data_IF_664724940607
#
_entry.id   IF_664724940607
#
_cell.length_a   1.000
_cell.length_b   1.000
_cell.length_c   1.000
_cell.angle_alpha   90.00
_cell.angle_beta   90.00
_cell.angle_gamma   90.00
#
_symmetry.space_group_name_H-M   'P 1'
#
loop_
_entity.id
_entity.type
_entity.pdbx_description
1 polymer ?
#
# COMPACT_ATOMS: atom_id res chain seq x y z
N UNK A 1 -6.65 0.51 18.06
CA UNK A 1 -5.43 0.52 16.48
C UNK A 1 -5.86 1.71 16.17
N UNK A 2 -4.89 2.30 15.16
CA UNK A 2 -4.61 3.66 14.48
C UNK A 2 -4.24 3.27 12.95
N UNK A 3 -5.43 4.00 12.16
CA UNK A 3 -5.37 4.00 10.60
C UNK A 3 -5.10 5.05 9.96
N UNK A 4 -3.85 5.75 9.66
CA UNK A 4 -3.91 7.29 8.74
C UNK A 4 -2.84 6.94 7.40
N UNK A 5 -3.52 7.71 6.82
CA UNK A 5 -3.13 8.13 5.12
C UNK A 5 -2.42 9.04 5.38
N UNK A 6 -0.75 9.05 5.41
CA UNK A 6 0.36 9.76 5.44
C UNK A 6 0.39 10.33 4.16
N UNK A 7 0.07 10.34 2.92
CA UNK A 7 0.28 10.30 1.85
C UNK A 7 -0.22 9.16 0.98
N UNK A 8 -1.25 9.74 -0.52
CA UNK A 8 -1.87 9.20 -1.61
C UNK A 8 -1.94 9.68 -2.50
N UNK A 9 -1.42 9.31 -3.97
CA UNK A 9 -1.39 9.66 -4.83
C UNK A 9 -0.65 8.88 -5.74
N UNK A 10 -0.53 9.32 -7.38
CA UNK A 10 0.55 9.24 -8.27
C UNK A 10 1.76 10.30 -7.70
N UNK A 11 1.78 10.69 -7.23
CA UNK A 11 3.19 11.46 -6.00
C UNK A 11 3.70 10.95 -5.18
N UNK A 12 3.36 9.70 -4.47
CA UNK A 12 3.49 9.28 -3.51
C UNK A 12 2.53 8.64 -2.17
N UNK A 13 2.63 6.99 -2.04
CA UNK A 13 2.07 6.62 -1.18
C UNK A 13 2.82 6.08 0.37
N UNK A 14 1.84 6.56 1.47
CA UNK A 14 2.71 6.03 2.76
C UNK A 14 1.25 6.15 3.82
N UNK A 15 1.02 5.25 4.26
CA UNK A 15 0.41 4.31 4.82
C UNK A 15 0.69 4.02 6.09
N UNK A 16 0.41 4.72 7.37
CA UNK A 16 0.51 4.41 8.86
C UNK A 16 -0.60 3.46 9.34
N UNK A 17 0.14 2.39 10.03
CA UNK A 17 -0.87 1.18 10.78
C UNK A 17 -0.31 1.09 12.12
N UNK A 18 -1.11 1.19 13.41
CA UNK A 18 -0.36 0.84 14.58
C UNK A 18 -1.29 0.89 15.56
N UNK A 19 -1.09 -0.44 16.78
CA UNK A 19 -1.59 -0.40 18.36
C UNK A 19 -0.80 -0.01 19.06
N UNK A 20 -0.69 0.44 20.32
CA UNK A 20 -0.12 0.93 21.31
C UNK A 20 1.39 0.41 21.34
N UNK A 21 1.95 -0.80 20.48
CA UNK A 21 3.03 -1.61 20.91
C UNK A 21 4.10 -1.21 19.36
N UNK A 22 3.11 -1.90 17.95
CA UNK A 22 3.55 -1.83 17.02
C UNK A 22 3.28 -1.11 16.20
N UNK A 23 4.03 -0.26 15.20
CA UNK A 23 4.13 0.90 14.50
C UNK A 23 4.25 0.33 12.71
N UNK A 24 3.45 0.46 11.83
CA UNK A 24 4.04 -0.39 10.51
C UNK A 24 3.98 0.66 9.67
N UNK A 25 4.49 1.04 8.60
CA UNK A 25 3.84 1.42 7.01
C UNK A 25 3.84 0.60 6.07
N UNK A 26 2.47 1.03 5.09
CA UNK A 26 2.42 0.54 4.00
C UNK A 26 2.81 1.33 2.76
N UNK A 27 4.11 1.04 1.93
CA UNK A 27 4.60 1.71 1.10
C UNK A 27 5.21 3.34 1.93
N UNK A 28 6.57 3.28 1.27
CA UNK A 28 7.37 4.90 1.94
C UNK A 28 7.60 5.48 0.24
N UNK A 29 6.88 5.61 -0.19
CA UNK A 29 6.65 6.20 -1.42
C UNK A 29 6.80 8.14 -1.57
N UNK A 30 7.04 8.50 -0.04
CA UNK A 30 7.58 9.79 -0.34
C UNK A 30 8.85 10.23 0.41
N UNK A 31 9.44 11.17 0.69
CA UNK A 31 10.76 11.48 0.96
C UNK A 31 11.12 11.24 2.51
N UNK A 32 11.91 10.32 2.94
CA UNK A 32 12.49 10.24 4.23
C UNK A 32 11.77 11.30 5.21
N UNK A 33 12.31 12.74 5.08
CA UNK A 33 11.78 13.83 5.62
C UNK A 33 10.54 13.89 5.78
N UNK A 34 9.65 13.74 4.74
CA UNK A 34 7.78 13.58 4.78
C UNK A 34 7.74 12.33 6.02
N UNK A 35 7.98 11.23 5.43
CA UNK A 35 7.84 9.94 6.76
C UNK A 35 8.18 10.19 7.86
N UNK A 36 9.76 10.89 8.34
CA UNK A 36 10.10 11.10 9.37
C UNK A 36 8.83 12.36 10.18
N UNK A 37 8.19 13.54 9.08
CA UNK A 37 7.47 14.42 9.60
C UNK A 37 5.88 13.65 10.32
N UNK A 38 5.72 12.59 9.27
CA UNK A 38 4.02 12.35 9.44
C UNK A 38 4.02 11.30 10.45
N UNK A 39 5.21 10.40 10.70
CA UNK A 39 5.50 9.48 11.69
C UNK A 39 5.36 10.57 12.89
N UNK A 40 6.01 11.51 13.22
CA UNK A 40 6.23 12.42 14.10
C UNK A 40 5.18 13.20 14.67
N UNK A 41 4.31 13.30 13.42
CA UNK A 41 2.96 14.05 13.96
C UNK A 41 2.15 12.92 14.68
N UNK A 42 2.09 11.92 14.30
CA UNK A 42 1.20 10.53 15.50
C UNK A 42 2.07 10.37 16.59
N UNK A 43 3.26 11.04 17.15
CA UNK A 43 3.81 10.84 18.30
C UNK A 43 4.94 9.36 18.58
N UNK A 44 5.16 9.46 17.28
CA UNK A 44 6.20 8.49 16.89
C UNK A 44 7.46 8.43 16.84
N UNK A 45 8.47 7.42 17.00
CA UNK A 45 9.75 7.93 16.35
C UNK A 45 10.16 6.96 15.01
N UNK A 46 10.53 7.37 13.55
CA UNK A 46 10.78 6.10 13.08
C UNK A 46 11.54 5.26 13.26
N UNK A 47 12.60 5.37 13.84
CA UNK A 47 13.22 4.16 14.67
C UNK A 47 12.46 2.79 15.31
N UNK A 48 11.10 3.42 16.15
CA UNK A 48 10.37 2.48 16.90
C UNK A 48 9.03 1.56 15.55
N UNK A 49 9.06 2.12 14.47
CA UNK A 49 8.89 1.24 13.11
C UNK A 49 9.04 -0.21 13.29
N UNK A 50 8.34 -1.18 13.17
CA UNK A 50 8.03 -2.80 13.22
C UNK A 50 8.73 -3.08 11.70
N UNK A 51 8.26 -2.20 10.78
CA UNK A 51 8.21 -3.11 9.48
C UNK A 51 7.86 -1.91 8.44
N UNK A 52 8.06 -1.85 7.29
CA UNK A 52 7.83 -0.93 5.82
C UNK A 52 7.03 -2.02 5.34
N UNK A 53 5.76 -2.20 5.30
CA UNK A 53 4.98 -3.63 4.01
C UNK A 53 5.09 -3.04 2.51
N UNK A 54 5.75 -3.24 1.84
CA UNK A 54 5.87 -3.13 0.76
C UNK A 54 4.60 -3.65 -0.42
N UNK A 55 3.89 -2.61 -1.11
CA UNK A 55 2.83 -3.33 -2.15
C UNK A 55 3.87 -3.55 -3.48
N UNK A 56 4.25 -2.79 -3.54
CA UNK A 56 5.29 -3.07 -5.35
C UNK A 56 6.20 -2.08 -5.19
N UNK A 57 6.94 -2.50 -6.51
CA UNK A 57 8.32 -1.40 -6.71
C UNK A 57 8.02 0.12 -7.83
N UNK A 58 7.12 0.22 -7.75
CA UNK A 58 6.65 1.78 -8.80
C UNK A 58 7.38 2.67 -7.81
N UNK A 59 7.84 3.70 -8.26
CA UNK A 59 8.76 4.74 -7.41
C UNK A 59 7.70 5.41 -6.40
N UNK A 60 6.40 5.99 -6.92
CA UNK A 60 5.76 6.32 -5.79
C UNK A 60 5.31 5.71 -4.81
N UNK A 61 5.52 4.43 -4.83
CA UNK A 61 5.92 3.73 -3.32
C UNK A 61 6.76 2.88 -2.66
N UNK A 62 7.99 3.49 -3.57
CA UNK A 62 9.13 3.02 -3.26
C UNK A 62 10.14 4.68 -2.99
N UNK A 63 10.03 5.87 -3.16
CA UNK A 63 10.95 6.93 -3.33
C UNK A 63 11.95 7.04 -2.47
N UNK A 64 11.09 6.69 -1.27
CA UNK A 64 12.10 7.11 0.33
C UNK A 64 12.70 6.23 0.84
N UNK A 65 12.23 4.90 0.41
CA UNK A 65 12.91 3.60 1.11
C UNK A 65 14.29 3.34 1.37
N UNK A 66 15.25 4.01 0.15
CA UNK A 66 16.66 3.38 0.49
C UNK A 66 17.14 4.62 1.59
N UNK A 67 16.76 6.11 1.23
CA UNK A 67 17.14 7.10 2.29
C UNK A 67 16.51 6.42 3.89
N UNK A 68 15.55 6.45 4.12
CA UNK A 68 14.70 5.91 5.27
C UNK A 68 14.71 4.29 5.74
N UNK A 69 14.96 3.96 4.81
CA UNK A 69 15.69 2.27 5.49
C UNK A 69 17.29 2.25 6.12
N UNK A 70 17.72 2.86 5.30
CA UNK A 70 19.81 3.10 5.71
C UNK A 70 19.83 4.35 7.35
N UNK A 71 18.64 4.84 7.19
CA UNK A 71 18.86 5.91 8.04
C UNK A 71 18.07 5.62 9.52
N UNK A 72 16.93 4.60 9.23
CA UNK A 72 16.39 4.13 10.80
C UNK A 72 16.39 2.46 10.74
N UNK A 73 17.07 1.40 9.63
CA UNK A 73 17.68 0.03 9.72
C UNK A 73 16.15 -0.78 10.20
N UNK A 74 14.87 -0.61 9.36
CA UNK A 74 13.61 -0.59 9.75
C UNK A 74 13.40 -1.79 8.60
N UNK A 75 13.28 -3.37 9.19
CA UNK A 75 12.77 -4.16 7.87
C UNK A 75 11.96 -3.80 7.01
N UNK A 76 11.72 -4.70 5.96
CA UNK A 76 11.24 -4.11 4.52
C UNK A 76 10.74 -5.73 4.08
N UNK A 77 9.19 -5.62 4.12
CA UNK A 77 8.47 -7.04 3.91
C UNK A 77 7.53 -6.65 2.47
N UNK A 78 8.02 -7.26 1.48
CA UNK A 78 7.72 -7.14 0.08
C UNK A 78 7.99 -9.04 -0.48
N UNK A 79 6.88 -9.01 -1.75
CA UNK A 79 7.12 -10.47 -2.14
C UNK A 79 8.73 -10.61 -2.98
N UNK A 80 8.86 -11.74 -2.89
CA UNK A 80 10.57 -11.86 -3.86
C UNK A 80 10.20 -11.34 -4.79
N UNK A 81 9.99 -11.21 -5.63
CA UNK A 81 10.02 -10.63 -6.82
C UNK A 81 10.61 -8.84 -6.96
N UNK A 82 9.38 -8.37 -5.68
CA UNK A 82 9.35 -7.03 -5.49
C UNK A 82 10.30 -6.67 -4.59
N UNK A 83 11.36 -7.43 -3.77
CA UNK A 83 12.15 -7.10 -3.27
C UNK A 83 13.47 -7.48 -3.81
N UNK A 84 13.69 -8.27 -4.90
CA UNK A 84 14.48 -8.35 -5.95
C UNK A 84 14.58 -7.04 -6.97
N UNK A 85 13.64 -6.65 -7.36
CA UNK A 85 13.27 -5.28 -8.30
C UNK A 85 13.68 -3.95 -7.90
N UNK A 86 13.48 -4.00 -6.04
CA UNK A 86 14.20 -2.81 -5.56
C UNK A 86 15.86 -3.04 -5.49
N UNK A 87 16.29 -4.16 -4.79
CA UNK A 87 17.38 -4.30 -4.73
C UNK A 87 18.65 -4.20 -6.37
N UNK A 88 17.79 -4.60 -7.44
CA UNK A 88 18.34 -3.96 -8.46
C UNK A 88 18.13 -2.42 -8.81
N UNK A 89 17.43 -1.84 -8.35
CA UNK A 89 17.18 -0.22 -8.42
C UNK A 89 17.95 0.12 -7.60
N UNK A 90 18.59 -0.40 -6.67
CA UNK A 90 20.05 0.12 -5.52
C UNK A 90 21.00 -0.08 -6.07
N UNK A 91 21.29 0.46 -7.10
CA UNK A 91 22.67 0.61 -7.70
C UNK A 91 23.82 1.10 -6.58
N UNK A 92 23.54 1.60 -5.86
CA UNK A 92 24.73 1.78 -4.60
C UNK A 92 24.81 1.11 -3.22
N UNK A 93 23.92 0.04 -3.40
CA UNK A 93 24.02 -1.06 -2.10
C UNK A 93 23.45 -0.65 -1.09
N UNK A 94 22.97 0.79 -1.12
CA UNK A 94 22.61 1.56 0.50
C UNK A 94 21.52 0.98 1.15
N UNK A 95 20.77 -0.10 0.75
CA UNK A 95 20.01 -0.76 1.31
C UNK A 95 20.58 -2.12 2.00
N UNK A 96 21.00 -1.86 3.69
CA UNK A 96 21.13 -3.65 3.93
C UNK A 96 20.42 -4.72 3.91
N UNK A 97 20.88 -5.50 3.24
CA UNK A 97 20.69 -6.73 2.64
C UNK A 97 19.88 -7.41 3.91
N UNK A 98 20.28 -7.77 5.16
CA UNK A 98 19.53 -7.75 6.46
C UNK A 98 18.58 -7.39 6.37
N UNK A 99 17.62 -6.37 6.06
CA UNK A 99 16.30 -5.77 6.21
C UNK A 99 15.25 -6.23 5.50
N UNK A 100 15.91 -7.34 4.25
CA UNK A 100 14.75 -7.72 3.54
C UNK A 100 13.86 -8.98 4.08
N UNK A 101 12.53 -9.09 4.04
CA UNK A 101 12.23 -9.97 4.51
C UNK A 101 10.96 -10.41 3.83
N UNK A 102 10.86 -11.34 2.76
CA UNK A 102 10.23 -11.33 1.92
C UNK A 102 8.70 -11.94 2.57
N UNK A 103 7.94 -12.20 1.80
CA UNK A 103 6.66 -12.56 1.93
C UNK A 103 5.88 -12.97 1.28
N UNK A 104 5.12 -14.02 0.99
CA UNK A 104 3.82 -14.52 -0.31
C UNK A 104 2.61 -14.21 -0.49
N UNK A 105 1.92 -14.06 -0.61
CA UNK A 105 0.64 -13.55 -1.17
C UNK A 105 -0.02 -15.22 -0.50
N UNK A 106 -1.47 -14.50 0.08
CA UNK A 106 -1.99 -15.37 1.48
C UNK A 106 -1.17 -16.20 2.56
N UNK A 107 -0.22 -15.85 2.50
CA UNK A 107 0.87 -16.44 3.79
C UNK A 107 0.33 -15.20 4.97
N UNK A 108 0.26 -16.06 6.31
CA UNK A 108 0.07 -15.01 7.44
C UNK A 108 1.65 -14.68 7.73
N UNK A 109 2.02 -13.71 8.24
CA UNK A 109 2.98 -13.27 9.41
C UNK A 109 2.56 -12.28 10.06
N UNK A 110 3.42 -12.85 11.02
CA UNK A 110 3.40 -11.69 12.33
C UNK A 110 4.48 -10.70 12.61
N UNK A 111 4.12 -9.80 12.75
CA UNK A 111 5.11 -8.37 13.28
C UNK A 111 4.16 -7.56 13.90
N UNK A 112 5.15 -7.88 15.57
CA UNK A 112 4.89 -7.22 16.79
C UNK A 112 3.29 -7.71 17.13
N UNK A 113 2.20 -7.15 17.40
CA UNK A 113 1.19 -7.03 17.57
C UNK A 113 0.51 -8.12 16.28
N UNK A 114 0.61 -7.56 15.26
CA UNK A 114 -0.24 -7.60 13.59
C UNK A 114 0.28 -9.07 13.22
N UNK A 115 -0.88 -9.46 12.75
CA UNK A 115 -0.86 -10.87 11.85
C UNK A 115 -1.06 -9.86 9.92
N UNK A 116 -0.59 -10.27 9.31
CA UNK A 116 -0.40 -9.42 8.27
C UNK A 116 -0.56 -10.39 7.21
N UNK A 117 -1.78 -10.26 6.54
CA UNK A 117 -1.93 -10.86 5.45
C UNK A 117 -1.67 -10.50 3.81
N UNK A 118 -0.60 -10.55 3.34
CA UNK A 118 0.06 -10.03 1.89
C UNK A 118 -1.50 -10.89 0.64
N UNK A 119 -1.65 -10.01 -0.07
CA UNK A 119 -2.68 -10.66 -0.98
C UNK A 119 -2.65 -10.46 -2.57
N UNK A 120 -2.71 -11.23 -3.52
CA UNK A 120 -2.35 -10.38 -4.53
C UNK A 120 -3.05 -9.29 -5.15
N UNK A 121 -2.43 -8.73 -6.27
CA UNK A 121 -3.42 -7.61 -6.41
C UNK A 121 -2.63 -7.35 -8.00
N UNK A 122 -4.00 -6.89 -9.39
CA UNK A 122 -3.97 -7.25 -10.13
C UNK A 122 -3.33 -5.45 -11.22
N UNK A 123 -1.98 -5.71 -10.61
CA UNK A 123 -1.32 -4.01 -11.40
C UNK A 123 0.18 -4.66 -12.52
N UNK A 124 0.71 -3.77 -13.38
CA UNK A 124 1.96 -3.73 -13.61
C UNK A 124 2.99 -3.85 -13.28
N UNK A 125 3.43 -4.51 -12.01
CA UNK A 125 4.88 -4.80 -11.57
C UNK A 125 5.27 -6.08 -11.26
N UNK A 126 5.75 -6.45 -10.58
CA UNK A 126 6.89 -7.61 -10.63
C UNK A 126 5.91 -8.74 -9.96
N UNK A 127 5.09 -8.37 -8.54
CA UNK A 127 4.28 -9.49 -7.98
C UNK A 127 3.49 -8.50 -6.95
N UNK A 128 3.00 -7.63 -7.00
CA UNK A 128 1.91 -6.44 -6.56
C UNK A 128 0.80 -7.63 -5.56
N UNK A 129 1.01 -6.67 -4.46
CA UNK A 129 0.05 -7.09 -3.24
C UNK A 129 -0.46 -5.96 -2.49
N UNK A 130 -1.71 -6.12 -2.27
CA UNK A 130 -2.71 -5.47 -1.24
C UNK A 130 -2.40 -6.36 0.62
N UNK A 131 -2.60 -5.38 1.53
CA UNK A 131 -2.36 -5.83 2.47
C UNK A 131 -3.47 -5.82 3.15
N UNK A 132 -3.72 -6.92 4.29
CA UNK A 132 -4.62 -6.72 5.60
C UNK A 132 -3.97 -7.07 6.75
N UNK A 133 -4.30 -6.25 7.52
CA UNK A 133 -3.71 -5.96 9.05
C UNK A 133 -4.62 -6.33 9.74
N UNK A 134 -4.62 -6.75 10.70
CA UNK A 134 -4.96 -7.38 11.74
C UNK A 134 -4.79 -7.41 13.61
N UNK A 135 -5.23 -6.88 14.48
CA UNK A 135 -4.76 -6.49 15.83
C UNK A 135 -5.92 -6.45 16.47
N UNK A 136 -5.66 -6.89 17.83
CA UNK A 136 -6.62 -6.44 19.40
C UNK A 136 -7.87 -6.85 18.85
N UNK A 137 -8.57 -7.43 17.78
CA UNK A 137 -9.93 -7.66 17.08
C UNK A 137 -10.14 -6.63 16.31
N UNK A 138 -9.63 -5.74 15.68
CA UNK A 138 -9.72 -5.28 14.33
C UNK A 138 -8.95 -5.22 13.36
N UNK A 139 -9.47 -5.29 12.37
CA UNK A 139 -8.83 -5.71 10.78
C UNK A 139 -8.98 -4.46 9.84
N UNK A 140 -7.91 -4.01 9.16
CA UNK A 140 -7.54 -2.60 8.19
C UNK A 140 -6.79 -3.31 7.10
N UNK A 141 -7.53 -2.96 5.98
CA UNK A 141 -7.01 -3.08 4.56
C UNK A 141 -6.64 -2.22 3.95
N UNK A 142 -5.46 -1.97 3.39
CA UNK A 142 -4.54 -1.19 1.91
C UNK A 142 -4.42 -2.04 0.69
N UNK A 143 -5.07 -1.43 -0.23
CA UNK A 143 -5.28 -1.91 -1.58
C UNK A 143 -5.35 -0.67 -2.40
N UNK A 144 -4.55 -0.52 -2.81
CA UNK A 144 -4.12 0.62 -4.24
C UNK A 144 -3.56 -0.40 -5.52
N UNK A 145 -3.90 0.79 -6.31
CA UNK A 145 -2.96 -0.13 -7.79
C UNK A 145 -3.73 -1.27 -8.48
N UNK A 146 -5.51 -1.09 -8.05
CA UNK A 146 -5.78 -2.37 -8.39
C UNK A 146 -5.95 -1.82 -9.69
N UNK A 147 -5.90 -2.73 -10.77
CA UNK A 147 -6.96 -2.57 -12.45
C UNK A 147 -8.07 -3.16 -12.27
N UNK A 148 -8.22 -4.41 -11.79
CA UNK A 148 -9.58 -5.43 -11.85
C UNK A 148 -9.21 -6.21 -10.50
N UNK A 149 -11.17 -6.42 -9.66
CA UNK A 149 -10.94 -6.84 -8.34
C UNK A 149 -11.60 -8.25 -9.11
N UNK A 150 -11.14 -9.10 -7.85
CA UNK A 150 -12.54 -10.83 -8.49
C UNK A 150 -13.18 -10.69 -6.71
N UNK A 151 -13.57 -11.82 -6.80
CA UNK A 151 -13.82 -12.55 -5.38
C UNK A 151 -13.21 -12.93 -4.43
N UNK A 152 -11.88 -13.24 -5.34
CA UNK A 152 -10.42 -13.37 -4.21
C UNK A 152 -10.28 -11.88 -3.60
N UNK A 153 -10.16 -10.46 -4.28
CA UNK A 153 -10.01 -9.68 -3.49
C UNK A 153 -10.95 -9.44 -2.24
N UNK A 154 -12.22 -9.44 -2.74
CA UNK A 154 -13.49 -9.12 -2.32
C UNK A 154 -13.15 -10.19 -0.76
N UNK A 155 -12.92 -11.34 -1.04
CA UNK A 155 -12.58 -12.40 0.33
C UNK A 155 -11.55 -11.88 1.33
N UNK A 156 -10.49 -10.77 1.10
CA UNK A 156 -9.48 -10.51 1.59
C UNK A 156 -9.90 -9.43 2.18
N UNK A 157 -10.54 -8.50 1.89
CA UNK A 157 -11.42 -7.05 2.63
C UNK A 157 -13.03 -7.09 3.54
N UNK A 158 -13.08 -8.16 3.43
CA UNK A 158 -14.51 -8.80 4.27
C UNK A 158 -14.53 -8.53 5.55
N UNK A 159 -15.26 -7.91 6.37
CA UNK A 159 -14.90 -7.78 7.60
C UNK A 159 -13.84 -6.76 8.49
N UNK A 160 -13.17 -5.83 7.14
CA UNK A 160 -12.49 -4.43 8.07
C UNK A 160 -13.26 -3.41 8.26
N UNK A 161 -12.95 -2.94 9.85
CA UNK A 161 -12.96 -1.87 9.95
C UNK A 161 -12.77 -0.56 9.42
N UNK A 162 -11.49 -0.85 8.64
CA UNK A 162 -11.34 0.58 7.93
C UNK A 162 -10.91 0.14 6.58
N UNK A 163 -10.50 0.38 5.45
CA UNK A 163 -10.02 0.51 4.64
C UNK A 163 -9.46 1.79 3.84
N UNK A 164 -7.91 1.35 3.19
CA UNK A 164 -7.33 2.85 2.34
C UNK A 164 -8.07 2.03 0.42
N UNK A 165 -8.98 2.41 -0.25
CA UNK A 165 -9.66 1.90 -0.98
C UNK A 165 -9.07 2.93 -2.66
N UNK A 166 -8.23 2.23 -3.42
CA UNK A 166 -7.92 3.10 -4.73
C UNK A 166 -9.43 3.52 -5.33
N UNK A 167 -9.83 4.97 -5.77
CA UNK A 167 -10.28 5.28 -6.64
C UNK A 167 -9.53 6.47 -7.61
N UNK A 168 -8.95 5.78 -8.95
CA UNK A 168 -8.20 6.65 -9.05
C UNK A 168 -8.76 7.96 -10.07
N UNK A 169 -10.11 6.91 -11.10
CA UNK A 169 -10.36 8.67 -11.91
C UNK A 169 -11.56 8.08 -12.37
N UNK A 170 -12.39 9.23 -12.83
CA UNK A 170 -13.48 8.88 -13.59
C UNK A 170 -13.40 8.57 -15.05
N UNK A 171 -13.84 7.77 -15.76
CA UNK A 171 -13.47 7.16 -17.01
C UNK A 171 -13.71 8.09 -17.97
N UNK A 172 -14.65 8.90 -17.79
CA UNK A 172 -15.33 9.92 -19.29
C UNK A 172 -14.13 10.68 -19.01
N UNK A 173 -14.02 11.35 -17.98
CA UNK A 173 -12.90 12.22 -17.81
C UNK A 173 -11.49 12.16 -18.48
N UNK A 174 -11.10 10.64 -17.91
CA UNK A 174 -10.00 10.38 -18.11
C UNK A 174 -9.72 10.12 -19.92
N UNK A 175 -10.91 9.62 -20.23
CA UNK A 175 -11.23 9.67 -21.80
C UNK A 175 -11.00 10.83 -22.35
N UNK A 176 -11.78 11.88 -21.90
CA UNK A 176 -11.78 13.27 -22.69
C UNK A 176 -10.60 13.82 -22.17
N UNK A 177 -9.83 14.10 -21.18
CA UNK A 177 -8.71 14.07 -20.67
C UNK A 177 -7.50 14.48 -21.66
N UNK A 178 -6.25 15.07 -21.20
CA UNK A 178 -5.31 15.64 -21.82
C UNK A 178 -4.17 14.63 -22.09
N UNK A 179 -4.38 13.36 -21.54
CA UNK A 179 -3.27 12.15 -21.26
C UNK A 179 -3.21 11.21 -22.69
N UNK A 180 -1.82 10.94 -23.33
CA UNK A 180 -1.88 10.60 -24.25
C UNK A 180 -2.01 9.08 -24.32
N UNK A 181 -2.66 9.11 -25.84
CA UNK A 181 -3.56 7.09 -25.76
C UNK A 181 -2.83 5.86 -24.88
N UNK A 182 -1.38 5.90 -25.22
CA UNK A 182 -1.40 4.84 -24.61
C UNK A 182 -1.29 4.97 -22.86
N UNK A 183 -1.23 5.86 -22.43
CA UNK A 183 -1.20 5.92 -20.57
C UNK A 183 -2.96 5.84 -20.23
N UNK A 184 -3.62 6.09 -21.32
CA UNK A 184 -4.91 6.13 -21.19
C UNK A 184 -5.30 4.63 -21.02
N UNK A 185 -5.17 3.82 -22.35
CA UNK A 185 -4.96 2.20 -21.99
C UNK A 185 -4.44 1.61 -21.16
N UNK A 186 -3.22 2.12 -20.27
CA UNK A 186 -2.34 1.38 -19.41
C UNK A 186 -3.38 1.61 -17.90
N UNK A 187 -3.81 3.07 -18.23
CA UNK A 187 -4.89 3.46 -16.76
C UNK A 187 -5.92 2.46 -16.74
N UNK A 188 -6.76 2.19 -18.15
CA UNK A 188 -8.06 1.61 -18.58
C UNK A 188 -8.06 0.04 -18.37
N UNK A 189 -6.47 -0.42 -18.29
CA UNK A 189 -6.21 -1.64 -18.40
C UNK A 189 -6.73 -2.88 -17.25
N UNK A 190 -6.78 -3.98 -17.46
CA UNK A 190 -6.99 -4.74 -16.01
C UNK A 190 -5.32 -4.49 -15.42
N UNK A 191 -4.50 -4.52 -15.28
CA UNK A 191 -3.45 -4.14 -14.58
C UNK A 191 -3.14 -2.86 -14.47
N UNK A 192 -4.17 -2.04 -14.81
CA UNK A 192 -3.98 -0.36 -14.73
C UNK A 192 -4.57 -0.13 -13.42
N UNK A 193 -5.77 0.94 -12.80
CA UNK A 193 -5.85 1.20 -11.69
C UNK A 193 -7.56 1.21 -11.70
N UNK A 194 -8.36 1.06 -10.38
CA UNK A 194 -9.79 1.15 -10.22
C UNK A 194 -10.21 2.29 -10.44
N UNK A 195 -11.17 2.44 -11.17
CA UNK A 195 -12.09 3.37 -12.06
C UNK A 195 -12.71 3.88 -10.37
N UNK A 196 -13.85 5.31 -9.85
CA UNK A 196 -14.14 5.76 -9.13
C UNK A 196 -15.75 4.73 -9.20
N UNK A 197 -15.96 4.07 -10.20
CA UNK A 197 -17.58 3.28 -10.66
C UNK A 197 -16.86 2.31 -9.76
N UNK A 198 -16.24 1.68 -10.42
CA UNK A 198 -15.47 0.23 -10.12
C UNK A 198 -15.05 0.13 -8.57
N UNK A 199 -14.46 1.09 -8.24
CA UNK A 199 -14.81 1.06 -6.55
C UNK A 199 -15.64 1.46 -5.83
N UNK A 200 -16.78 1.96 -6.09
CA UNK A 200 -17.86 2.32 -5.54
C UNK A 200 -18.46 0.76 -5.44
N UNK A 201 -18.60 -0.18 -6.63
CA UNK A 201 -19.13 -1.50 -6.76
C UNK A 201 -18.37 -2.12 -5.76
N UNK A 202 -17.22 -2.27 -5.68
CA UNK A 202 -16.36 -2.60 -4.73
C UNK A 202 -16.73 -2.89 -3.04
N UNK A 203 -17.07 -1.25 -2.90
CA UNK A 203 -17.49 -1.18 -1.51
C UNK A 203 -18.68 -1.74 -1.22
N UNK A 204 -19.60 -1.20 -2.02
CA UNK A 204 -20.84 -2.04 -2.16
C UNK A 204 -21.03 -3.67 -1.64
N UNK A 205 -20.04 -4.61 -2.16
CA UNK A 205 -19.59 -5.65 -1.50
C UNK A 205 -19.24 -5.65 -0.21
N UNK A 206 -18.12 -4.99 0.01
CA UNK A 206 -17.45 -4.81 1.34
C UNK A 206 -18.20 -4.21 3.06
N UNK A 207 -19.53 -3.25 2.05
CA UNK A 207 -20.06 -2.63 3.67
C UNK A 207 -20.44 -3.73 4.47
N UNK A 208 -20.62 -3.31 5.64
CA UNK A 208 -20.89 -4.26 6.69
C UNK A 208 -21.36 -2.92 8.20
N UNK A 209 -22.00 -3.13 8.89
CA UNK A 209 -22.44 -2.54 9.99
C UNK A 209 -21.14 -2.35 10.86
N UNK A 210 -20.27 -2.99 10.82
CA UNK A 210 -18.61 -2.97 11.58
C UNK A 210 -17.78 -2.20 11.11
N UNK A 211 -17.72 -1.84 9.77
CA UNK A 211 -16.90 -0.53 9.10
C UNK A 211 -17.22 0.69 9.62
N UNK A 212 -15.88 0.94 9.95
CA UNK A 212 -16.19 2.27 10.09
C UNK A 212 -15.06 3.53 9.39
N UNK A 213 -13.98 3.36 8.81
CA UNK A 213 -13.78 3.94 8.19
C UNK A 213 -13.04 3.85 6.90
N UNK A 214 -13.54 4.33 5.37
CA UNK A 214 -13.28 4.27 4.33
C UNK A 214 -12.22 5.30 3.71
N UNK A 215 -10.97 5.10 3.64
CA UNK A 215 -10.69 6.31 2.68
C UNK A 215 -9.88 6.07 1.79
N UNK A 216 -10.73 6.66 0.50
CA UNK A 216 -10.57 6.47 -0.68
C UNK A 216 -8.91 7.35 -1.48
N UNK A 217 -7.99 6.86 -1.94
CA UNK A 217 -6.82 6.98 -2.59
C UNK A 217 -6.41 6.85 -3.60
N UNK A 218 -5.13 7.05 -3.95
CA UNK A 218 -4.82 6.75 -5.26
C UNK A 218 -5.30 7.64 -6.17
N UNK A 219 -5.72 8.60 -5.89
CA UNK A 219 -6.39 9.74 -7.18
C UNK A 219 -5.57 10.50 -7.79
N UNK A 220 -6.15 10.06 -9.56
CA UNK A 220 -5.20 10.73 -10.23
C UNK A 220 -5.67 12.10 -10.35
N UNK A 221 -4.62 13.20 -10.81
CA UNK A 221 -4.59 14.23 -10.92
C UNK A 221 -5.88 14.86 -12.28
#
# INVERSE_FOLDING_TARGET
MRFVSIASGSSGNCTYIGTDHTHLLVDAGISCKRIDTGVQELGIKSDELAGVLITHEHSDHISGIRVFSKKHHVPLYGTKETLEAIERMDVKKEIDPDLYRPVRADEQIVVGDFTVTPFSNSHDAANPVGYRAEADGHAVGVVTDLGVYSQYTINHLLGLDAVLLEANHDVHMLEAGPYPFPLKRRILGQKGHLSNEAAGHLLNELLHDGMKHIVLGHLSK
#
